data_IF_975462854500
#
_entry.id   IF_975462854500
#
_cell.length_a   1.000
_cell.length_b   1.000
_cell.length_c   1.000
_cell.angle_alpha   90.00
_cell.angle_beta   90.00
_cell.angle_gamma   90.00
#
_symmetry.space_group_name_H-M   'P 1'
#
loop_
_entity.id
_entity.type
_entity.pdbx_description
1 polymer ?
#
# COMPACT_ATOMS: atom_id res chain seq x y z
N UNK A 1 4.98 -9.51 -17.56
CA UNK A 1 4.68 -8.64 -16.29
C UNK A 1 6.25 -8.82 -15.41
N UNK A 2 6.71 -7.91 -14.74
CA UNK A 2 7.65 -7.12 -14.48
C UNK A 2 7.65 -6.62 -12.82
N UNK A 3 8.33 -7.01 -11.90
CA UNK A 3 8.15 -6.24 -10.68
C UNK A 3 8.58 -4.84 -10.39
N UNK A 4 7.99 -4.36 -9.67
CA UNK A 4 8.19 -2.69 -9.24
C UNK A 4 8.61 -1.70 -10.45
N UNK A 5 9.81 -0.77 -9.95
CA UNK A 5 9.80 -0.30 -11.27
C UNK A 5 11.48 -0.14 -12.26
N UNK A 6 11.38 -1.94 -12.34
CA UNK A 6 12.59 -1.78 -13.40
C UNK A 6 12.44 -1.09 -14.97
N UNK A 7 13.21 -1.32 -15.70
CA UNK A 7 13.05 -0.69 -17.06
C UNK A 7 11.75 -1.59 -17.98
N UNK A 8 11.04 -1.56 -18.30
CA UNK A 8 9.22 -1.72 -18.93
C UNK A 8 9.37 -1.34 -20.57
N UNK A 9 9.21 -2.59 -21.60
CA UNK A 9 8.95 -2.19 -22.82
C UNK A 9 7.33 -2.21 -22.60
N UNK A 10 7.04 -1.62 -23.82
CA UNK A 10 5.35 -0.93 -23.94
C UNK A 10 4.73 -2.60 -23.91
N UNK A 11 3.33 -2.52 -23.10
CA UNK A 11 2.31 -3.70 -22.72
C UNK A 11 3.26 -4.63 -22.08
N UNK A 12 3.99 -4.33 -21.21
CA UNK A 12 4.16 -4.91 -19.55
C UNK A 12 3.58 -4.38 -18.45
N UNK A 13 3.08 -5.29 -18.02
CA UNK A 13 2.55 -4.94 -16.48
C UNK A 13 3.37 -4.73 -15.45
N UNK A 14 2.84 -3.67 -14.42
CA UNK A 14 3.46 -3.40 -13.57
C UNK A 14 3.41 -4.65 -12.00
N UNK A 15 3.88 -5.02 -11.58
CA UNK A 15 3.76 -5.83 -10.18
C UNK A 15 4.28 -5.38 -8.93
N UNK A 16 3.33 -5.65 -7.81
CA UNK A 16 4.21 -5.55 -6.60
C UNK A 16 3.00 -6.14 -5.99
N UNK A 17 3.69 -5.71 -4.37
CA UNK A 17 2.98 -6.35 -3.07
C UNK A 17 1.52 -5.83 -3.29
N UNK A 18 0.57 -6.45 -3.02
CA UNK A 18 -1.12 -5.28 -2.14
C UNK A 18 -0.69 -4.84 -0.62
N UNK A 19 -1.06 -3.87 -0.75
CA UNK A 19 -1.41 -3.01 0.45
C UNK A 19 -2.10 -4.06 1.69
N UNK A 20 -2.53 -5.30 1.75
CA UNK A 20 -2.85 -6.18 2.42
C UNK A 20 -1.94 -7.54 1.69
N UNK A 21 -0.80 -7.78 2.32
CA UNK A 21 -0.31 -8.80 2.09
C UNK A 21 -0.27 -10.07 2.52
N UNK A 22 0.12 -10.08 4.05
CA UNK A 22 0.32 -11.29 4.92
C UNK A 22 0.62 -10.84 6.15
N UNK A 23 0.09 -11.94 6.92
CA UNK A 23 -0.20 -12.38 8.90
C UNK A 23 1.14 -12.31 9.25
N UNK A 24 2.94 -11.96 8.08
CA UNK A 24 4.03 -11.85 8.67
C UNK A 24 4.87 -11.58 7.40
N UNK A 25 5.88 -10.81 7.94
CA UNK A 25 6.86 -9.85 7.07
C UNK A 25 7.12 -10.95 5.83
N UNK A 26 7.16 -10.20 4.62
CA UNK A 26 7.48 -10.41 3.34
C UNK A 26 8.75 -11.93 3.51
N UNK A 27 10.16 -11.30 4.41
CA UNK A 27 11.17 -11.56 4.55
C UNK A 27 10.85 -13.53 5.07
N UNK A 28 9.82 -13.68 5.59
CA UNK A 28 9.27 -15.55 5.56
C UNK A 28 9.10 -16.00 4.34
N UNK A 29 9.42 -15.50 3.51
CA UNK A 29 8.89 -16.41 1.63
C UNK A 29 7.79 -16.33 1.97
N UNK A 30 6.38 -15.94 2.73
CA UNK A 30 5.28 -16.32 3.07
C UNK A 30 4.43 -15.89 1.44
N UNK A 31 3.67 -16.49 0.43
CA UNK A 31 3.29 -15.58 -0.63
C UNK A 31 1.97 -14.79 -0.91
N UNK A 32 2.28 -13.60 -1.02
CA UNK A 32 1.35 -12.39 -1.22
C UNK A 32 -0.30 -12.86 -0.78
N UNK A 33 -1.18 -12.38 -0.06
CA UNK A 33 -2.78 -12.40 -0.08
C UNK A 33 -3.59 -11.45 -1.24
N UNK A 34 -2.20 -10.76 -2.12
CA UNK A 34 -3.34 -9.62 -3.11
C UNK A 34 -1.75 -8.70 -3.32
N UNK A 35 -1.94 -9.05 -4.59
CA UNK A 35 -1.05 -8.23 -5.66
C UNK A 35 -1.72 -6.81 -6.30
N UNK A 36 -0.81 -5.63 -6.79
CA UNK A 36 -1.31 -4.60 -7.47
C UNK A 36 -0.36 -5.09 -9.18
N UNK A 37 -1.64 -5.06 -9.74
CA UNK A 37 -1.32 -4.94 -11.02
C UNK A 37 -1.60 -3.72 -11.57
N UNK A 38 -0.24 -2.82 -12.04
CA UNK A 38 -1.04 -1.75 -12.88
C UNK A 38 -0.18 -1.70 -14.10
N UNK A 39 -0.75 -1.26 -15.02
CA UNK A 39 -0.63 -1.27 -16.91
C UNK A 39 0.09 0.58 -17.32
N UNK A 40 -0.12 1.55 -16.47
CA UNK A 40 0.28 2.82 -16.66
C UNK A 40 1.41 3.20 -16.64
N UNK A 41 1.86 2.47 -14.99
CA UNK A 41 2.82 2.84 -14.15
C UNK A 41 3.01 2.00 -13.03
N UNK A 42 3.55 2.68 -11.86
CA UNK A 42 2.93 2.12 -10.52
C UNK A 42 3.45 2.94 -9.40
N UNK A 43 2.33 2.55 -8.63
CA UNK A 43 1.90 3.19 -7.32
C UNK A 43 2.70 4.85 -6.94
N UNK A 44 4.09 4.27 -6.44
CA UNK A 44 5.01 4.96 -5.89
C UNK A 44 6.38 5.41 -6.79
N UNK A 45 6.00 5.27 -8.48
CA UNK A 45 6.89 6.41 -9.23
C UNK A 45 6.07 7.56 -9.44
N UNK A 46 6.50 8.63 -8.87
CA UNK A 46 5.85 10.00 -9.39
C UNK A 46 6.09 10.85 -10.84
N UNK A 47 7.30 9.82 -11.46
CA UNK A 47 7.51 10.52 -12.55
C UNK A 47 6.37 9.98 -14.17
N UNK A 48 5.39 9.31 -13.59
CA UNK A 48 4.64 8.44 -14.81
C UNK A 48 3.05 8.28 -14.20
N UNK A 49 2.47 8.58 -14.90
CA UNK A 49 0.62 8.55 -14.12
C UNK A 49 0.74 6.78 -13.78
N UNK A 50 0.30 6.53 -12.97
CA UNK A 50 -0.30 5.25 -13.03
C UNK A 50 -2.20 4.90 -13.12
N UNK A 51 -2.12 3.60 -13.20
CA UNK A 51 -3.84 2.79 -12.76
C UNK A 51 -4.36 3.37 -11.53
N UNK A 52 -3.92 3.01 -9.99
CA UNK A 52 -4.13 4.19 -9.21
C UNK A 52 -4.45 5.56 -9.25
N UNK A 53 -3.64 6.47 -9.60
CA UNK A 53 -3.79 7.66 -9.67
C UNK A 53 -5.28 8.26 -10.54
N UNK A 54 -5.69 7.25 -11.83
CA UNK A 54 -6.57 7.19 -12.30
C UNK A 54 -7.92 6.85 -11.58
N UNK A 55 -7.88 5.48 -11.03
CA UNK A 55 -9.13 5.33 -10.51
C UNK A 55 -8.97 6.12 -8.69
N UNK A 56 -8.33 7.36 -8.43
CA UNK A 56 -8.25 8.00 -7.42
C UNK A 56 -9.25 9.22 -7.85
N UNK A 57 -8.75 10.06 -9.25
CA UNK A 57 -9.68 10.87 -10.22
C UNK A 57 -10.63 10.38 -10.05
N UNK A 58 -10.85 9.27 -10.80
CA UNK A 58 -12.14 9.07 -10.96
C UNK A 58 -13.14 8.30 -9.70
N UNK A 59 -12.66 8.79 -8.67
CA UNK A 59 -13.26 8.29 -7.21
C UNK A 59 -14.81 8.66 -6.70
N UNK A 60 -14.72 10.56 -7.90
CA UNK A 60 -15.85 11.14 -7.60
C UNK A 60 -17.27 10.54 -8.03
N UNK A 61 -17.05 9.78 -9.22
CA UNK A 61 -18.03 8.72 -9.68
C UNK A 61 -18.23 7.63 -9.39
N UNK A 62 -17.95 7.53 -8.15
CA UNK A 62 -18.39 6.25 -7.01
C UNK A 62 -19.57 6.38 -6.90
N UNK A 63 -20.72 4.93 -7.06
CA UNK A 63 -21.72 5.15 -6.71
C UNK A 63 -22.15 4.99 -4.96
N UNK A 64 -23.28 5.15 -4.47
CA UNK A 64 -23.38 5.31 -2.85
C UNK A 64 -23.02 3.98 -2.45
N UNK A 65 -23.45 2.58 -3.02
CA UNK A 65 -22.84 1.18 -2.56
C UNK A 65 -21.59 1.23 -2.33
N UNK A 66 -20.60 1.85 -3.59
CA UNK A 66 -18.83 1.67 -3.59
C UNK A 66 -18.61 2.47 -2.25
N UNK A 67 -19.38 3.59 -2.32
CA UNK A 67 -19.16 4.60 -0.88
C UNK A 67 -19.10 3.71 0.43
N UNK A 68 -20.32 3.34 0.47
CA UNK A 68 -20.43 2.19 1.73
C UNK A 68 -19.22 1.23 2.26
N UNK A 69 -18.96 0.22 0.67
CA UNK A 69 -18.25 -0.29 1.01
C UNK A 69 -17.06 -0.25 1.04
N UNK A 70 -16.18 0.84 0.45
CA UNK A 70 -15.33 1.87 1.38
C UNK A 70 -14.95 1.99 2.56
N UNK A 71 -16.07 2.67 2.81
CA UNK A 71 -16.36 3.11 4.31
C UNK A 71 -16.01 2.19 5.73
N UNK A 72 -16.81 0.75 5.07
CA UNK A 72 -16.75 -0.53 5.94
C UNK A 72 -15.72 -1.08 6.02
N UNK A 73 -15.05 -1.30 4.94
CA UNK A 73 -13.75 -1.77 4.44
C UNK A 73 -12.97 -0.77 5.77
N UNK A 74 -12.18 0.76 5.34
CA UNK A 74 -12.05 1.20 5.99
C UNK A 74 -12.16 0.74 7.81
N UNK A 75 -13.32 1.08 8.37
CA UNK A 75 -13.70 0.72 9.73
C UNK A 75 -12.96 -0.37 10.15
N UNK A 76 -13.25 -1.73 9.19
CA UNK A 76 -12.55 -3.16 9.69
C UNK A 76 -11.16 -2.87 9.35
N UNK A 77 -10.28 -2.66 8.97
CA UNK A 77 -9.08 -1.90 8.85
C UNK A 77 -8.38 -1.58 10.04
N UNK A 78 -9.26 -0.04 10.34
CA UNK A 78 -9.11 0.08 11.85
C UNK A 78 -9.05 -0.45 12.96
N UNK A 79 -10.67 -0.81 13.07
CA UNK A 79 -10.71 -1.69 14.28
C UNK A 79 -9.91 -2.92 14.24
N UNK A 80 -9.71 -3.14 13.48
CA UNK A 80 -8.94 -5.18 13.12
C UNK A 80 -7.53 -4.30 13.44
N UNK A 81 -6.98 -3.46 13.27
CA UNK A 81 -5.33 -3.11 13.53
C UNK A 81 -4.78 -3.75 12.27
N UNK A 82 -5.26 -3.77 11.14
CA UNK A 82 -5.44 -4.61 9.68
C UNK A 82 -4.13 -3.66 9.64
N UNK A 83 -2.77 -3.87 9.20
CA UNK A 83 -2.14 -3.24 8.34
C UNK A 83 -1.34 -4.58 7.10
N UNK A 84 -0.53 -4.13 6.65
CA UNK A 84 0.23 -4.41 5.35
C UNK A 84 1.06 -5.98 5.71
N UNK A 85 1.44 -6.39 7.03
CA UNK A 85 2.11 -7.57 7.42
C UNK A 85 1.66 -8.19 8.44
N UNK A 86 0.38 -7.48 9.32
CA UNK A 86 -0.21 -8.08 10.33
C UNK A 86 0.80 -8.22 11.30
N UNK A 87 1.63 -7.76 11.84
CA UNK A 87 2.58 -8.35 12.89
C UNK A 87 1.88 -8.38 14.48
N UNK A 88 2.39 -8.78 15.37
CA UNK A 88 2.24 -8.97 16.55
C UNK A 88 1.64 -7.81 17.59
N UNK A 89 0.55 -7.79 17.77
CA UNK A 89 0.50 -6.43 18.94
C UNK A 89 2.02 -5.87 19.36
N UNK A 90 2.76 -4.63 19.39
CA UNK A 90 3.45 -4.42 20.72
C UNK A 90 2.89 -3.77 21.32
N UNK A 91 3.70 -3.81 22.33
CA UNK A 91 3.58 -3.28 24.08
C UNK A 91 3.22 -1.93 23.86
N UNK A 92 1.98 -1.57 24.26
CA UNK A 92 1.91 0.29 24.64
C UNK A 92 3.07 0.81 25.43
N UNK A 93 3.30 2.26 24.49
CA UNK A 93 4.60 2.70 24.46
C UNK A 93 4.87 3.67 26.26
N UNK A 94 5.34 3.67 26.75
CA UNK A 94 5.08 4.71 27.84
C UNK A 94 5.68 6.12 27.24
N UNK A 95 5.01 6.80 26.97
CA UNK A 95 5.79 8.25 26.37
C UNK A 95 5.59 9.47 27.27
N UNK A 96 6.26 10.36 27.94
CA UNK A 96 5.97 11.85 28.56
C UNK A 96 4.96 12.13 28.30
N UNK A 97 4.42 13.13 29.04
CA UNK A 97 2.94 14.18 28.65
C UNK A 97 3.37 15.28 27.55
N UNK A 98 2.80 15.11 27.18
CA UNK A 98 3.19 16.66 26.06
C UNK A 98 2.84 16.57 24.55
N UNK A 99 3.48 17.34 23.33
CA UNK A 99 3.40 17.13 22.02
C UNK A 99 3.55 16.05 21.58
N UNK A 100 3.39 14.74 21.30
CA UNK A 100 4.03 13.39 20.44
C UNK A 100 4.09 13.72 18.87
N UNK A 101 5.23 13.58 18.04
CA UNK A 101 5.20 13.29 16.69
C UNK A 101 5.89 11.82 16.34
N UNK A 102 5.36 11.31 15.38
CA UNK A 102 5.21 9.61 15.33
C UNK A 102 6.11 10.10 13.57
N UNK A 103 7.88 10.30 13.94
CA UNK A 103 8.79 10.14 12.01
C UNK A 103 9.13 8.69 11.97
N UNK A 104 8.10 8.21 11.01
CA UNK A 104 8.24 6.59 10.59
C UNK A 104 9.22 6.22 9.78
N UNK A 105 10.54 5.46 9.67
CA UNK A 105 11.67 5.44 9.16
C UNK A 105 10.92 4.63 7.89
N UNK A 106 11.94 4.46 6.70
CA UNK A 106 12.21 3.88 5.48
C UNK A 106 13.17 3.39 5.21
N UNK A 107 13.47 2.10 4.36
CA UNK A 107 14.23 1.61 3.73
C UNK A 107 14.49 2.57 2.61
N UNK A 108 16.53 3.27 3.00
CA UNK A 108 17.25 4.09 1.80
C UNK A 108 16.75 3.89 0.77
N UNK A 109 16.35 2.16 0.13
CA UNK A 109 17.13 2.03 -0.85
C UNK A 109 15.69 1.34 -1.60
N UNK A 110 14.37 1.62 -1.14
CA UNK A 110 13.46 1.52 -1.25
C UNK A 110 13.20 2.21 -2.44
N UNK A 111 12.24 1.97 -3.29
CA UNK A 111 11.87 2.50 -5.06
C UNK A 111 11.11 3.69 -4.73
N UNK A 112 10.30 3.49 -3.64
CA UNK A 112 9.85 4.75 -3.67
C UNK A 112 10.27 5.55 -2.85
N UNK A 113 11.69 5.79 -2.93
CA UNK A 113 12.23 6.83 -2.23
C UNK A 113 13.33 6.79 -3.32
N UNK A 114 13.91 6.17 -3.84
CA UNK A 114 14.58 6.37 -5.16
C UNK A 114 14.71 7.13 -6.15
N UNK A 115 12.91 7.07 -6.73
CA UNK A 115 12.80 8.01 -7.63
C UNK A 115 12.02 9.43 -7.89
#
# INVERSE_FOLDING_TARGET
>A
MAWGAGPHPDGVHHLEDGFLRSKVFGAQLVPPLSLVVDRAGIYFDPNRPSDLETMIANSLHLSEQEWQRAAELQNRLITGSISKYNPHPSAALSLPPGRRILVPGQVEDDASIRL
#
